data_IF_212380683047
#
_entry.id   IF_212380683047
#
_cell.length_a   1.000
_cell.length_b   1.000
_cell.length_c   1.000
_cell.angle_alpha   90.00
_cell.angle_beta   90.00
_cell.angle_gamma   90.00
#
_symmetry.space_group_name_H-M   'P 1'
#
loop_
_entity.id
_entity.type
_entity.pdbx_description
1 polymer ?
#
# COMPACT_ATOMS: atom_id res chain seq x y z
N UNK A 1 -15.93 102.09 4.78
CA UNK A 1 -15.95 101.73 6.12
C UNK A 1 -15.16 100.27 6.10
N UNK A 2 -14.05 100.70 6.79
CA UNK A 2 -13.53 100.20 8.38
C UNK A 2 -13.91 98.26 8.30
N UNK A 3 -12.93 97.29 8.10
CA UNK A 3 -12.28 96.89 9.32
C UNK A 3 -12.07 95.49 9.19
N UNK A 4 -10.44 94.88 9.84
CA UNK A 4 -9.95 93.83 9.87
C UNK A 4 -10.74 93.29 11.09
N UNK A 5 -10.50 91.51 10.50
CA UNK A 5 -10.29 90.38 11.99
C UNK A 5 -10.22 89.22 10.97
N UNK A 6 -9.16 88.50 10.90
CA UNK A 6 -8.29 87.62 12.28
C UNK A 6 -8.71 86.68 12.73
N UNK A 7 -8.29 85.28 12.22
CA UNK A 7 -7.95 83.97 12.77
C UNK A 7 -8.67 83.33 13.87
N UNK A 8 -9.18 82.00 14.06
CA UNK A 8 -8.65 81.40 15.22
C UNK A 8 -8.62 79.49 15.12
N UNK A 9 -8.08 78.83 15.33
CA UNK A 9 -7.40 77.38 15.01
C UNK A 9 -8.10 76.64 15.83
N UNK A 10 -8.15 75.58 15.00
CA UNK A 10 -8.20 74.04 15.58
C UNK A 10 -7.04 73.27 15.37
N UNK A 11 -6.44 72.38 16.23
CA UNK A 11 -5.51 71.32 16.18
C UNK A 11 -6.76 70.14 16.12
N UNK A 12 -5.51 68.74 16.10
CA UNK A 12 -5.82 67.72 16.50
C UNK A 12 -4.44 67.29 17.06
N UNK A 13 -4.97 66.51 18.18
CA UNK A 13 -3.43 65.70 19.00
C UNK A 13 -3.29 64.52 17.75
N UNK A 14 -2.17 63.76 17.00
CA UNK A 14 -2.01 62.30 17.00
C UNK A 14 -1.20 61.82 18.04
N UNK A 15 -1.45 60.51 18.09
CA UNK A 15 -0.54 60.28 19.37
C UNK A 15 0.04 58.98 18.31
N UNK A 16 1.42 59.00 18.43
CA UNK A 16 2.32 58.12 18.04
C UNK A 16 2.46 57.17 18.93
N UNK A 17 2.03 55.49 18.22
CA UNK A 17 2.57 53.87 18.70
C UNK A 17 4.09 53.87 17.83
N UNK A 18 5.28 53.87 18.48
CA UNK A 18 6.28 52.89 18.31
C UNK A 18 6.08 51.72 17.90
N UNK A 19 6.27 51.55 16.75
CA UNK A 19 6.47 49.86 15.92
C UNK A 19 7.56 49.44 16.58
N UNK A 20 8.21 48.46 17.56
CA UNK A 20 9.18 47.76 17.27
C UNK A 20 9.12 46.98 16.02
N UNK A 21 10.12 47.13 15.00
CA UNK A 21 10.91 46.05 13.98
C UNK A 21 12.19 45.53 15.03
N UNK A 22 12.25 44.24 15.15
CA UNK A 22 12.97 43.29 15.28
C UNK A 22 13.59 42.80 14.12
N UNK A 23 14.74 43.73 13.73
CA UNK A 23 15.55 43.53 12.95
C UNK A 23 16.57 42.36 13.17
N UNK A 24 16.58 41.41 12.42
CA UNK A 24 18.14 40.08 12.63
C UNK A 24 18.99 41.35 11.55
N UNK A 25 19.81 41.57 11.95
CA UNK A 25 21.26 41.79 11.45
C UNK A 25 21.70 40.48 11.25
N UNK A 26 21.99 40.22 9.57
CA UNK A 26 22.89 39.31 9.71
C UNK A 26 24.15 39.66 9.20
N UNK A 27 25.00 39.45 10.18
CA UNK A 27 26.92 39.85 10.21
C UNK A 27 27.09 38.36 9.42
N UNK A 28 27.65 38.86 8.21
CA UNK A 28 28.78 37.54 7.63
C UNK A 28 29.91 37.68 8.33
N UNK A 29 29.56 36.67 8.84
CA UNK A 29 31.62 35.90 9.51
C UNK A 29 31.33 34.84 9.77
N UNK A 30 31.09 33.73 9.45
CA UNK A 30 32.32 32.88 9.11
C UNK A 30 31.86 31.58 8.49
N UNK A 31 33.00 31.50 7.54
CA UNK A 31 33.07 30.65 6.30
C UNK A 31 32.74 28.98 6.92
N UNK A 32 31.99 28.87 7.33
CA UNK A 32 31.58 27.29 7.55
C UNK A 32 31.93 26.43 6.31
N UNK A 33 32.90 25.75 6.41
CA UNK A 33 33.71 24.96 5.53
C UNK A 33 32.57 23.60 5.47
N UNK A 34 31.50 23.86 4.84
CA UNK A 34 30.46 22.66 4.80
C UNK A 34 31.63 21.68 3.80
N UNK A 35 31.71 20.53 4.39
CA UNK A 35 31.90 19.65 3.83
C UNK A 35 30.93 18.69 3.02
N UNK A 36 31.23 18.33 2.19
CA UNK A 36 30.32 17.99 0.95
C UNK A 36 29.96 16.82 2.01
N UNK A 37 29.48 16.41 3.41
CA UNK A 37 29.56 15.35 3.41
C UNK A 37 27.75 14.24 3.30
N UNK A 38 28.86 13.67 2.38
CA UNK A 38 27.68 12.61 1.28
C UNK A 38 26.61 12.24 2.50
N UNK A 39 25.19 12.45 2.15
CA UNK A 39 24.22 12.17 2.65
C UNK A 39 24.13 10.61 2.58
N UNK A 40 24.51 9.96 3.62
CA UNK A 40 24.65 8.37 3.30
C UNK A 40 22.53 7.99 3.60
N UNK A 41 22.54 7.49 2.66
CA UNK A 41 21.06 7.26 2.23
C UNK A 41 20.87 5.83 3.03
N UNK A 42 20.53 5.52 3.81
CA UNK A 42 19.84 4.41 4.72
C UNK A 42 19.34 3.44 3.55
N UNK A 43 19.55 2.12 3.45
CA UNK A 43 18.36 0.92 2.65
C UNK A 43 17.10 0.69 3.67
N UNK A 44 16.05 0.95 2.31
CA UNK A 44 15.25 1.32 2.39
C UNK A 44 14.06 0.08 3.74
N UNK A 45 14.72 -1.03 4.20
CA UNK A 45 14.77 -1.95 4.85
C UNK A 45 15.04 -0.94 6.15
N UNK A 46 15.80 -0.42 6.62
CA UNK A 46 16.40 0.56 7.96
C UNK A 46 15.57 1.46 7.82
N UNK A 47 14.76 2.41 7.12
CA UNK A 47 14.36 3.46 7.64
C UNK A 47 12.90 3.19 7.99
N UNK A 48 12.23 1.87 7.74
CA UNK A 48 10.98 1.19 8.51
C UNK A 48 11.34 0.48 9.64
N UNK A 49 10.29 -0.08 10.49
CA UNK A 49 10.31 -0.56 11.35
C UNK A 49 9.53 -1.91 11.57
N UNK A 50 10.66 -3.45 12.43
CA UNK A 50 11.42 -3.21 12.46
C UNK A 50 12.76 -2.97 11.37
N UNK A 51 13.49 -2.15 11.53
CA UNK A 51 14.84 -1.70 11.16
C UNK A 51 15.83 -3.13 10.16
N UNK A 52 15.78 -4.06 11.67
CA UNK A 52 15.84 -5.21 11.65
C UNK A 52 15.32 -6.07 10.91
N UNK A 53 14.48 -5.81 10.01
CA UNK A 53 13.77 -7.22 9.41
C UNK A 53 14.57 -8.28 8.66
N UNK A 54 15.43 -7.42 7.93
CA UNK A 54 16.38 -8.67 6.59
C UNK A 54 16.90 -9.40 7.89
N UNK A 55 17.30 -9.45 8.77
CA UNK A 55 17.58 -10.40 10.10
C UNK A 55 17.05 -11.50 10.58
N UNK A 56 15.78 -11.32 10.11
CA UNK A 56 14.59 -11.99 10.50
C UNK A 56 14.59 -13.21 10.05
N UNK A 57 14.66 -14.32 10.09
CA UNK A 57 14.07 -15.72 9.54
C UNK A 57 12.93 -16.02 9.64
N UNK A 58 11.92 -16.03 8.37
CA UNK A 58 10.98 -16.63 7.99
C UNK A 58 10.28 -17.82 9.24
N UNK A 59 8.79 -17.09 9.20
CA UNK A 59 8.36 -18.14 10.51
C UNK A 59 6.90 -18.60 9.88
N UNK A 60 6.83 -19.69 9.73
CA UNK A 60 5.62 -20.60 9.53
C UNK A 60 4.96 -19.85 10.47
N UNK A 61 3.83 -19.10 9.81
CA UNK A 61 2.57 -18.52 10.34
C UNK A 61 1.24 -19.34 10.11
N UNK A 62 0.91 -20.18 9.39
CA UNK A 62 -0.04 -20.69 9.13
C UNK A 62 -1.03 -20.09 7.88
N UNK A 63 -0.15 -18.78 7.24
CA UNK A 63 -0.67 -17.98 6.26
C UNK A 63 -0.40 -18.76 4.96
N UNK A 64 -0.44 -19.66 4.82
CA UNK A 64 0.03 -20.52 3.13
C UNK A 64 -1.11 -19.39 2.43
N UNK A 65 -0.16 -19.21 1.21
CA UNK A 65 -0.68 -18.07 0.36
C UNK A 65 -1.75 -19.47 -0.91
N UNK A 66 -2.23 -18.97 -1.66
CA UNK A 66 -3.19 -19.72 -2.98
C UNK A 66 -2.09 -19.69 -3.80
N UNK A 67 -1.67 -21.42 -3.91
CA UNK A 67 -0.33 -21.28 -4.81
C UNK A 67 -1.26 -21.67 -6.45
N UNK A 68 -2.02 -22.35 -6.14
CA UNK A 68 -2.51 -22.84 -7.45
C UNK A 68 -4.35 -22.53 -7.37
N UNK A 69 -5.27 -21.62 -7.85
CA UNK A 69 -6.26 -21.08 -7.59
C UNK A 69 -7.48 -21.34 -8.78
N UNK A 70 -8.56 -22.05 -8.15
CA UNK A 70 -9.62 -22.20 -8.65
C UNK A 70 -10.83 -21.37 -8.81
N UNK A 71 -11.05 -21.42 -10.19
CA UNK A 71 -12.35 -20.08 -10.46
C UNK A 71 -13.51 -21.09 -10.55
N UNK A 72 -14.55 -20.59 -10.44
CA UNK A 72 -16.18 -21.13 -10.37
C UNK A 72 -17.03 -19.92 -10.96
N UNK A 73 -18.00 -20.20 -11.13
CA UNK A 73 -19.29 -19.57 -11.72
C UNK A 73 -20.17 -19.05 -9.96
N UNK A 74 -20.95 -17.68 -9.79
CA UNK A 74 -21.59 -17.31 -8.54
C UNK A 74 -22.06 -18.85 -8.35
N UNK A 75 -22.83 -19.88 -9.10
CA UNK A 75 -23.27 -21.07 -8.72
C UNK A 75 -22.76 -22.71 -7.92
N UNK A 76 -21.42 -22.24 -8.58
CA UNK A 76 -20.08 -23.17 -8.15
C UNK A 76 -19.58 -22.80 -7.06
N UNK A 77 -20.04 -21.28 -6.26
CA UNK A 77 -19.55 -20.69 -4.97
C UNK A 77 -20.50 -21.64 -3.89
N UNK A 78 -19.64 -22.34 -2.78
CA UNK A 78 -20.28 -23.17 -1.90
C UNK A 78 -21.39 -22.34 -0.88
N UNK A 79 -22.30 -22.47 -0.54
CA UNK A 79 -23.10 -21.58 -0.06
C UNK A 79 -22.53 -21.43 1.94
N UNK A 80 -22.14 -22.89 2.34
CA UNK A 80 -21.35 -22.89 3.54
C UNK A 80 -19.71 -23.01 2.98
N UNK A 81 -18.60 -22.55 2.96
CA UNK A 81 -17.56 -22.65 2.94
C UNK A 81 -16.74 -23.43 4.50
N UNK A 82 -16.02 -24.13 4.65
CA UNK A 82 -15.65 -25.05 6.03
C UNK A 82 -14.37 -23.67 5.95
N UNK A 83 -14.46 -22.59 6.81
CA UNK A 83 -13.46 -22.03 7.60
C UNK A 83 -13.14 -20.89 6.49
N UNK A 84 -14.14 -20.17 5.67
CA UNK A 84 -14.35 -18.82 5.29
C UNK A 84 -15.70 -18.63 5.80
N UNK A 85 -16.04 -17.37 4.96
CA UNK A 85 -17.30 -16.73 5.28
C UNK A 85 -18.15 -17.09 4.22
N UNK A 86 -19.67 -17.11 4.22
CA UNK A 86 -20.14 -17.11 2.61
C UNK A 86 -19.76 -15.76 1.62
N UNK A 87 -20.16 -16.12 1.05
CA UNK A 87 -19.73 -14.87 -0.22
C UNK A 87 -21.54 -14.09 -0.31
N UNK A 88 -21.92 -13.82 0.13
CA UNK A 88 -22.77 -12.86 0.24
C UNK A 88 -23.01 -11.31 -0.38
N UNK A 89 -24.05 -11.01 -1.19
CA UNK A 89 -23.77 -10.00 -1.62
C UNK A 89 -22.97 -8.82 -1.70
N UNK A 90 -23.05 -8.60 -0.31
CA UNK A 90 -22.55 -7.17 0.65
C UNK A 90 -20.94 -7.36 0.85
N UNK A 91 -20.12 -8.95 0.69
CA UNK A 91 -19.02 -8.94 0.69
C UNK A 91 -18.22 -8.34 0.00
N UNK A 92 -17.00 -7.69 0.48
CA UNK A 92 -16.43 -7.37 -0.49
C UNK A 92 -15.45 -8.15 -1.30
N UNK A 93 -15.32 -8.13 -2.34
CA UNK A 93 -14.45 -8.52 -3.58
C UNK A 93 -12.88 -7.64 -4.37
N UNK A 94 -12.21 -8.10 -4.41
CA UNK A 94 -11.08 -7.32 -5.41
C UNK A 94 -11.56 -8.55 -6.62
N UNK A 95 -11.65 -7.24 -7.75
CA UNK A 95 -12.08 -7.29 -8.84
C UNK A 95 -10.68 -7.09 -9.85
N UNK A 96 -10.59 -8.06 -10.91
CA UNK A 96 -9.16 -7.99 -11.64
C UNK A 96 -10.46 -8.27 -13.01
N UNK A 97 -9.71 -7.45 -14.22
CA UNK A 97 -10.10 -7.83 -15.68
C UNK A 97 -9.03 -7.29 -16.44
N UNK A 98 -8.68 -8.17 -17.63
CA UNK A 98 -7.91 -8.13 -18.56
C UNK A 98 -8.57 -9.38 -19.75
N UNK A 99 -7.94 -8.41 -20.98
CA UNK A 99 -8.91 -8.66 -21.88
C UNK A 99 -10.28 -9.09 -21.90
N UNK A 100 -11.32 -9.73 -22.52
CA UNK A 100 -12.15 -10.86 -22.16
C UNK A 100 -12.43 -11.49 -20.73
N UNK A 101 -11.87 -11.45 -19.87
CA UNK A 101 -11.43 -12.30 -18.87
C UNK A 101 -11.91 -11.28 -17.48
N UNK A 102 -12.83 -11.56 -16.49
CA UNK A 102 -13.65 -11.23 -15.08
C UNK A 102 -13.16 -11.99 -14.11
N UNK A 103 -12.37 -11.90 -12.92
CA UNK A 103 -12.06 -12.19 -11.81
C UNK A 103 -12.39 -11.73 -10.53
N UNK A 104 -12.93 -12.11 -9.60
CA UNK A 104 -12.81 -11.78 -8.20
C UNK A 104 -12.50 -12.82 -7.33
N UNK A 105 -11.83 -12.08 -6.46
CA UNK A 105 -11.06 -12.35 -5.15
C UNK A 105 -11.58 -12.03 -3.94
N UNK A 106 -12.26 -12.98 -3.28
CA UNK A 106 -13.37 -12.45 -2.10
C UNK A 106 -12.51 -12.29 -1.04
N UNK A 107 -12.42 -11.17 -0.25
CA UNK A 107 -11.71 -10.79 0.54
C UNK A 107 -12.05 -11.88 1.90
N UNK A 108 -13.07 -12.86 1.90
CA UNK A 108 -13.04 -13.72 2.66
C UNK A 108 -12.38 -15.06 3.11
N UNK A 109 -11.64 -15.18 1.58
CA UNK A 109 -10.38 -15.99 1.46
C UNK A 109 -8.86 -15.48 1.42
N UNK A 110 -9.00 -14.08 1.03
CA UNK A 110 -7.78 -13.35 1.00
C UNK A 110 -7.16 -12.71 2.69
N UNK A 111 -8.79 -13.03 3.82
CA UNK A 111 -8.51 -12.64 4.58
C UNK A 111 -7.14 -13.69 6.09
N UNK A 112 -7.69 -14.59 5.10
CA UNK A 112 -6.70 -16.16 5.29
C UNK A 112 -5.03 -16.49 5.06
N UNK A 113 -5.27 -16.26 3.94
CA UNK A 113 -4.19 -16.47 2.84
C UNK A 113 -3.24 -15.57 2.23
N UNK A 114 -4.05 -13.88 3.10
CA UNK A 114 -3.04 -12.69 2.02
C UNK A 114 -2.54 -12.48 0.86
N UNK A 115 -2.45 -13.96 -0.21
CA UNK A 115 -1.52 -13.92 -0.98
C UNK A 115 -2.29 -14.60 -1.88
N UNK A 116 -2.59 -14.62 -3.12
CA UNK A 116 -2.85 -15.36 -4.41
C UNK A 116 -1.73 -15.39 -5.82
N UNK A 117 -1.19 -16.29 -6.01
CA UNK A 117 -0.53 -16.63 -7.28
C UNK A 117 -1.07 -17.22 -8.61
N UNK A 118 -1.80 -15.96 -9.13
CA UNK A 118 -2.64 -16.45 -10.51
C UNK A 118 -2.08 -16.18 -11.36
N UNK A 119 -2.72 -16.35 -12.29
CA UNK A 119 -2.20 -16.04 -13.76
C UNK A 119 -3.63 -16.12 -14.48
N UNK A 120 -4.06 -14.88 -15.44
CA UNK A 120 -4.87 -15.01 -16.42
C UNK A 120 -4.06 -14.49 -17.75
N UNK A 121 -4.13 -13.48 -18.33
CA UNK A 121 -3.39 -12.99 -19.36
C UNK A 121 -1.86 -13.41 -19.02
N UNK A 122 -1.46 -12.85 -18.26
CA UNK A 122 -0.10 -13.31 -17.55
C UNK A 122 -0.09 -13.83 -16.16
N UNK A 123 0.72 -13.77 -15.35
CA UNK A 123 1.39 -14.48 -13.89
C UNK A 123 1.02 -12.86 -13.23
N UNK A 124 -0.44 -12.87 -12.10
CA UNK A 124 -0.44 -11.84 -11.00
C UNK A 124 0.05 -12.41 -10.16
N UNK A 125 0.56 -11.61 -8.83
CA UNK A 125 -0.32 -11.38 -7.42
C UNK A 125 -1.26 -10.69 -7.01
N UNK A 126 -2.15 -11.05 -6.61
CA UNK A 126 -3.54 -10.69 -5.68
C UNK A 126 -3.19 -10.83 -4.35
N UNK A 127 -2.73 -9.63 -3.22
CA UNK A 127 -2.53 -9.45 -1.83
C UNK A 127 -4.06 -8.45 -1.20
N UNK A 128 -3.90 -8.90 -0.09
CA UNK A 128 -4.68 -8.54 0.89
C UNK A 128 -3.89 -8.34 2.28
N UNK A 129 -3.23 -7.09 3.55
CA UNK A 129 -2.94 -7.29 4.94
C UNK A 129 -4.59 -7.06 5.28
N UNK A 130 -5.29 -7.98 6.07
CA UNK A 130 -6.18 -8.16 7.24
C UNK A 130 -6.12 -6.98 8.16
N UNK A 131 -4.89 -6.77 8.55
CA UNK A 131 -4.30 -6.13 9.71
C UNK A 131 -4.47 -4.33 9.11
N UNK A 132 -3.97 -4.54 8.11
CA UNK A 132 -3.94 -2.97 7.17
C UNK A 132 -5.08 -2.56 6.44
N UNK A 133 -5.71 -3.48 6.16
CA UNK A 133 -6.99 -3.24 5.00
C UNK A 133 -6.39 -2.39 4.10
N UNK A 134 -5.92 -3.28 3.43
CA UNK A 134 -4.85 -2.81 2.22
C UNK A 134 -4.46 -3.94 1.38
N UNK A 135 -4.95 -4.12 -0.01
CA UNK A 135 -4.53 -4.95 -1.09
C UNK A 135 -3.55 -4.50 -2.23
N UNK A 136 -2.99 -5.24 -3.09
CA UNK A 136 -1.91 -4.70 -4.25
C UNK A 136 -1.99 -5.64 -5.16
N UNK A 137 -2.53 -5.23 -6.31
CA UNK A 137 -2.00 -6.46 -7.09
C UNK A 137 -0.71 -6.31 -8.23
N UNK A 138 0.25 -7.02 -8.84
CA UNK A 138 1.26 -6.80 -9.46
C UNK A 138 1.71 -8.16 -10.60
N UNK A 139 2.35 -7.76 -11.22
CA UNK A 139 2.65 -8.80 -11.71
C UNK A 139 3.80 -9.74 -11.70
N UNK A 140 3.86 -11.03 -10.98
CA UNK A 140 5.01 -11.80 -10.34
C UNK A 140 5.79 -12.58 -10.80
N UNK A 141 6.08 -11.73 -12.05
CA UNK A 141 7.68 -12.14 -12.56
C UNK A 141 8.94 -12.07 -12.29
N UNK A 142 9.68 -12.53 -12.07
CA UNK A 142 10.97 -12.10 -11.78
C UNK A 142 12.04 -12.95 -12.51
N UNK A 143 12.81 -11.71 -12.90
CA UNK A 143 13.81 -12.18 -14.49
C UNK A 143 12.75 -12.99 -15.13
N UNK A 144 11.73 -12.50 -15.96
CA UNK A 144 10.74 -12.85 -16.87
C UNK A 144 9.92 -14.24 -16.45
N UNK A 145 10.07 -15.01 -15.39
CA UNK A 145 9.53 -16.04 -14.81
C UNK A 145 8.92 -15.70 -13.95
N UNK A 146 7.87 -16.41 -13.55
CA UNK A 146 6.63 -16.53 -13.12
C UNK A 146 6.87 -16.57 -11.60
N UNK A 147 7.61 -15.97 -10.45
CA UNK A 147 7.66 -16.50 -9.15
C UNK A 147 6.45 -16.51 -8.32
N UNK A 148 6.34 -17.78 -7.41
CA UNK A 148 5.51 -17.92 -6.19
C UNK A 148 5.82 -17.02 -5.05
N UNK A 149 5.06 -16.53 -4.64
CA UNK A 149 5.03 -16.03 -3.51
C UNK A 149 4.27 -16.18 -2.78
N UNK A 150 4.26 -15.93 -1.00
CA UNK A 150 4.00 -16.51 0.15
C UNK A 150 4.28 -15.50 1.25
N UNK A 151 3.42 -15.52 2.27
CA UNK A 151 3.17 -14.68 3.31
C UNK A 151 4.55 -15.24 4.28
N UNK A 152 5.42 -14.43 4.98
CA UNK A 152 6.41 -14.53 5.93
C UNK A 152 6.47 -14.50 7.41
N UNK A 153 5.50 -14.39 7.68
CA UNK A 153 5.27 -14.29 9.16
C UNK A 153 5.45 -12.92 9.81
N UNK A 154 6.22 -12.45 9.06
CA UNK A 154 7.22 -10.96 9.32
C UNK A 154 5.88 -9.74 8.71
N UNK A 155 6.33 -8.47 10.21
CA UNK A 155 4.98 -7.20 9.69
C UNK A 155 6.50 -6.26 9.46
N UNK A 156 6.14 -5.33 8.64
CA UNK A 156 7.18 -4.21 8.76
C UNK A 156 6.32 -3.23 8.41
N UNK A 157 6.86 -1.71 8.85
CA UNK A 157 6.07 -0.46 8.78
C UNK A 157 6.88 0.56 8.09
N UNK A 158 7.21 0.43 6.56
CA UNK A 158 7.56 1.90 5.97
C UNK A 158 7.04 3.04 6.71
N UNK A 159 8.16 4.50 6.61
CA UNK A 159 8.02 5.37 6.89
C UNK A 159 6.38 5.79 6.15
N UNK A 160 5.90 6.77 6.91
CA UNK A 160 4.34 7.43 6.30
C UNK A 160 4.71 7.71 4.67
N UNK A 161 5.35 8.66 4.56
CA UNK A 161 5.25 9.01 3.16
C UNK A 161 5.98 8.34 2.21
N UNK A 162 5.86 6.97 1.82
CA UNK A 162 6.16 6.10 0.99
C UNK A 162 4.99 5.41 1.17
N UNK A 163 4.28 5.37 2.09
CA UNK A 163 2.93 4.61 2.31
C UNK A 163 1.67 6.02 1.63
N UNK A 164 2.55 6.97 1.66
CA UNK A 164 1.38 8.42 1.01
C UNK A 164 1.63 7.93 -0.84
N UNK A 165 3.06 7.88 -1.20
CA UNK A 165 3.12 7.61 -2.28
C UNK A 165 2.72 6.89 -3.11
N UNK A 166 2.46 5.57 -2.40
CA UNK A 166 2.44 4.21 -3.22
C UNK A 166 0.88 4.09 -3.12
N UNK A 167 0.08 4.84 -2.24
CA UNK A 167 -1.42 5.22 -2.60
C UNK A 167 -1.65 6.35 -3.40
N UNK A 168 -1.24 7.42 -3.38
CA UNK A 168 -0.80 8.57 -4.66
C UNK A 168 -0.82 8.08 -5.94
N UNK A 169 0.11 6.82 -6.17
CA UNK A 169 0.50 6.34 -7.42
C UNK A 169 -0.34 4.95 -7.76
N UNK A 170 -2.16 4.85 -7.11
CA UNK A 170 -2.30 3.71 -7.30
C UNK A 170 -1.94 2.20 -7.48
N UNK A 171 -0.93 2.53 -6.46
CA UNK A 171 0.30 0.77 -6.22
C UNK A 171 -0.47 -0.26 -4.89
N UNK A 172 -1.44 0.60 -4.41
CA UNK A 172 -2.07 -0.19 -3.08
C UNK A 172 -3.41 0.45 -2.78
N UNK A 173 -4.30 -0.43 -2.76
CA UNK A 173 -5.68 0.43 -2.10
C UNK A 173 -6.11 0.25 -1.17
N UNK A 174 -6.90 0.56 -0.69
CA UNK A 174 -7.72 0.27 0.76
C UNK A 174 -9.39 -0.35 0.39
N UNK A 175 -10.20 -1.01 1.71
CA UNK A 175 -11.69 -0.81 1.49
C UNK A 175 -11.78 -0.12 2.67
N UNK A 176 -10.96 0.51 2.89
CA UNK A 176 -11.80 1.70 3.85
C UNK A 176 -11.99 3.34 3.61
N UNK A 177 -12.67 3.81 3.74
CA UNK A 177 -12.82 5.23 3.35
C UNK A 177 -11.33 6.04 3.85
N UNK A 178 -10.84 5.71 5.04
CA UNK A 178 -10.12 6.68 5.25
C UNK A 178 -8.50 6.34 4.81
N UNK A 179 -8.40 5.55 3.94
CA UNK A 179 -7.00 5.69 3.51
C UNK A 179 -6.25 3.96 3.73
N UNK A 180 -5.00 4.17 2.70
CA UNK A 180 -4.32 3.37 3.72
C UNK A 180 -3.48 2.89 4.81
N UNK A 181 -3.51 2.02 5.75
CA UNK A 181 -2.76 2.19 6.83
C UNK A 181 -1.71 1.65 6.69
N UNK A 182 -0.39 2.28 7.28
CA UNK A 182 1.26 1.04 7.48
C UNK A 182 1.68 0.82 8.84
N UNK A 183 0.73 0.89 9.60
CA UNK A 183 0.36 -0.06 11.23
C UNK A 183 0.96 -1.75 10.90
N UNK A 184 2.14 -2.40 10.74
CA UNK A 184 2.56 -3.65 10.82
C UNK A 184 1.96 -4.41 9.26
N UNK A 185 2.66 -3.81 8.38
CA UNK A 185 1.98 -4.34 7.11
C UNK A 185 2.85 -5.64 6.40
N UNK A 186 1.98 -6.56 5.93
CA UNK A 186 2.58 -7.44 5.51
C UNK A 186 3.63 -7.96 4.68
N UNK A 187 4.80 -8.37 5.04
CA UNK A 187 5.76 -8.83 4.56
C UNK A 187 5.47 -10.06 4.09
N UNK A 188 5.57 -10.28 2.45
CA UNK A 188 5.72 -11.71 1.37
C UNK A 188 7.32 -11.96 1.10
N UNK A 189 7.50 -13.28 1.03
CA UNK A 189 8.77 -13.25 0.25
C UNK A 189 8.29 -14.19 -0.83
N UNK A 190 9.14 -14.12 -2.18
CA UNK A 190 9.41 -15.10 -3.04
C UNK A 190 10.30 -16.32 -2.71
N UNK A 191 9.38 -17.68 -3.26
CA UNK A 191 10.13 -18.62 -3.41
C UNK A 191 11.80 -19.05 -4.42
N UNK A 192 11.56 -18.14 -5.29
CA UNK A 192 12.70 -17.83 -6.17
C UNK A 192 13.89 -17.48 -5.70
N UNK A 193 14.35 -16.23 -5.02
CA UNK A 193 15.55 -15.64 -4.98
C UNK A 193 15.32 -15.54 -3.17
N UNK A 194 14.39 -15.91 -2.68
CA UNK A 194 14.06 -15.45 -0.86
C UNK A 194 14.10 -14.21 -1.05
N UNK A 195 13.73 -12.69 -1.59
CA UNK A 195 13.87 -11.53 -0.88
C UNK A 195 12.73 -11.59 -0.51
N UNK A 196 12.95 -10.72 0.33
CA UNK A 196 11.00 -10.44 1.06
C UNK A 196 10.73 -8.76 0.58
N UNK A 197 9.56 -8.85 0.74
CA UNK A 197 8.79 -8.03 0.04
C UNK A 197 7.43 -6.89 0.76
N UNK A 198 8.00 -5.68 0.58
CA UNK A 198 6.53 -4.94 1.29
C UNK A 198 5.14 -4.89 0.72
N UNK A 199 4.49 -5.64 0.89
CA UNK A 199 3.16 -5.59 0.34
C UNK A 199 2.40 -4.30 -0.09
N UNK A 200 2.70 -3.45 0.61
CA UNK A 200 2.33 -1.81 0.69
C UNK A 200 2.67 -1.04 -0.26
N UNK A 201 4.15 -1.22 -0.23
CA UNK A 201 5.51 -0.62 -1.76
C UNK A 201 5.44 -1.58 -2.53
N UNK A 202 4.79 -2.81 -3.10
CA UNK A 202 5.68 -3.09 -4.10
C UNK A 202 6.70 -3.12 -4.49
N UNK A 203 7.49 -3.59 -3.56
CA UNK A 203 8.77 -3.30 -3.49
C UNK A 203 9.63 -4.50 -2.54
N UNK A 204 10.83 -4.71 -3.08
CA UNK A 204 11.77 -5.44 -2.34
C UNK A 204 12.43 -4.82 -0.92
N UNK A 205 12.26 -4.75 -0.26
CA UNK A 205 12.94 -4.50 1.05
C UNK A 205 14.16 -5.38 1.48
N UNK A 206 14.24 -6.22 1.21
CA UNK A 206 15.57 -7.48 1.62
C UNK A 206 15.94 -7.93 0.99
N UNK A 207 17.13 -8.89 0.84
CA UNK A 207 17.80 -10.26 -0.10
C UNK A 207 18.02 -9.92 -1.04
N UNK A 208 18.08 -10.42 -2.15
CA UNK A 208 18.74 -10.25 -3.82
C UNK A 208 18.37 -9.46 -4.46
N UNK A 209 16.69 -8.97 -4.26
CA UNK A 209 16.38 -8.26 -5.15
C UNK A 209 15.88 -7.17 -4.56
N UNK A 210 16.99 -6.36 -3.17
CA UNK A 210 16.59 -4.75 -2.39
C UNK A 210 16.36 -3.95 -3.71
N UNK A 211 15.28 -3.13 -3.19
CA UNK A 211 15.12 -2.16 -3.91
C UNK A 211 14.12 -2.32 -5.07
N UNK A 212 14.06 -3.54 -6.09
CA UNK A 212 13.16 -4.10 -7.12
C UNK A 212 12.10 -3.61 -7.07
N UNK A 213 11.11 -3.25 -7.10
CA UNK A 213 9.42 -3.24 -7.85
C UNK A 213 8.55 -3.96 -8.64
N UNK A 214 7.70 -4.61 -8.25
CA UNK A 214 6.83 -5.32 -8.87
C UNK A 214 6.24 -4.57 -9.72
N UNK A 215 5.99 -4.90 -10.90
CA UNK A 215 4.96 -3.85 -11.74
C UNK A 215 3.24 -4.08 -11.37
N UNK A 216 2.79 -2.90 -10.80
CA UNK A 216 1.74 -3.39 -10.20
C UNK A 216 0.22 -3.07 -11.25
N UNK A 217 -0.46 -3.70 -10.77
CA UNK A 217 -2.01 -3.28 -11.67
C UNK A 217 -3.54 -2.66 -11.42
N UNK A 218 -3.79 -2.40 -11.86
CA UNK A 218 -5.06 -1.90 -11.43
C UNK A 218 -6.03 -3.04 -11.17
N UNK A 219 -6.59 -2.73 -10.36
CA UNK A 219 -7.26 -3.91 -9.76
C UNK A 219 -9.23 -2.81 -9.07
N UNK A 220 -10.22 -3.45 -9.00
CA UNK A 220 -11.07 -2.50 -8.72
C UNK A 220 -11.66 -3.53 -6.98
N UNK A 221 -11.73 -3.06 -6.34
CA UNK A 221 -12.48 -3.22 -5.03
C UNK A 221 -14.17 -2.90 -4.83
N UNK A 222 -15.37 -3.42 -4.62
CA UNK A 222 -16.35 -3.69 -4.70
C UNK A 222 -17.11 -4.62 -4.19
N UNK A 223 -18.27 -4.72 -3.62
CA UNK A 223 -19.04 -5.71 -3.41
C UNK A 223 -19.23 -6.59 -4.03
N UNK A 224 -19.63 -8.09 -3.82
CA UNK A 224 -19.71 -9.53 -4.83
C UNK A 224 -20.81 -8.84 -5.00
N UNK A 225 -22.39 -8.77 -4.91
CA UNK A 225 -23.30 -8.20 -5.88
C UNK A 225 -23.20 -7.39 -7.07
N UNK A 226 -22.01 -6.18 -6.45
CA UNK A 226 -22.00 -5.02 -7.68
C UNK A 226 -21.01 -5.84 -8.85
N UNK A 227 -19.79 -6.43 -8.36
CA UNK A 227 -19.23 -7.28 -9.56
C UNK A 227 -19.57 -8.34 -10.45
N UNK A 228 -20.52 -8.96 -9.75
CA UNK A 228 -21.71 -9.97 -10.16
C UNK A 228 -22.35 -9.23 -11.21
N UNK A 229 -23.04 -8.67 -11.08
CA UNK A 229 -24.21 -7.53 -12.02
C UNK A 229 -23.49 -6.96 -13.21
N UNK A 230 -22.39 -6.27 -12.83
CA UNK A 230 -21.39 -5.96 -13.89
C UNK A 230 -20.30 -6.97 -14.77
N UNK A 231 -20.23 -7.82 -14.56
CA UNK A 231 -19.39 -9.22 -14.75
C UNK A 231 -20.36 -10.38 -14.56
N UNK A 232 -21.61 -10.70 -15.40
CA UNK A 232 -22.05 -11.69 -15.32
C UNK A 232 -21.40 -12.70 -15.41
N UNK A 233 -20.76 -12.91 -16.34
CA UNK A 233 -19.86 -13.89 -16.88
C UNK A 233 -18.83 -14.11 -15.98
N UNK A 234 -18.54 -13.29 -15.50
CA UNK A 234 -17.01 -13.55 -14.35
C UNK A 234 -17.34 -14.47 -13.35
N UNK A 235 -15.70 -14.79 -13.49
CA UNK A 235 -15.75 -16.20 -12.34
C UNK A 235 -15.35 -15.51 -10.77
N UNK A 236 -15.05 -16.49 -9.89
CA UNK A 236 -15.09 -16.42 -8.58
C UNK A 236 -14.00 -17.32 -8.00
N UNK A 237 -12.78 -16.64 -7.52
CA UNK A 237 -12.05 -17.38 -6.46
C UNK A 237 -12.71 -18.58 -5.34
N UNK A 238 -12.51 -19.97 -5.72
CA UNK A 238 -13.14 -20.54 -4.78
C UNK A 238 -12.25 -21.23 -3.40
N UNK A 239 -12.84 -21.37 -2.05
CA UNK A 239 -11.88 -21.70 -1.21
C UNK A 239 -11.32 -22.84 -1.12
N UNK A 240 -9.86 -22.90 -0.86
CA UNK A 240 -9.67 -24.66 -0.37
C UNK A 240 -10.10 -25.31 0.43
N UNK A 241 -10.67 -26.84 -0.03
CA UNK A 241 -9.41 -27.51 -0.63
C UNK A 241 -9.92 -27.42 -2.81
N UNK A 242 -10.67 -26.36 -2.86
CA UNK A 242 -10.69 -26.55 -4.08
C UNK A 242 -9.68 -25.79 -5.34
N UNK A 243 -9.04 -24.37 -4.02
CA UNK A 243 -7.73 -23.97 -4.59
C UNK A 243 -6.87 -24.77 -3.70
N UNK A 244 -5.66 -25.10 -4.19
CA UNK A 244 -4.17 -25.59 -3.44
C UNK A 244 -3.59 -24.33 -2.83
N UNK A 245 -2.85 -24.32 -1.80
CA UNK A 245 -2.29 -23.63 -1.21
C UNK A 245 -0.74 -24.23 -1.10
N UNK A 246 0.19 -22.85 -0.79
CA UNK A 246 1.55 -23.50 -1.16
C UNK A 246 1.87 -23.77 -0.06
N UNK A 247 2.65 -25.17 0.05
CA UNK A 247 3.40 -25.81 1.07
C UNK A 247 4.90 -24.49 2.01
N UNK A 248 4.68 -24.15 2.83
CA UNK A 248 5.26 -22.96 2.88
C UNK A 248 6.96 -24.43 3.18
N UNK A 249 7.71 -23.35 3.30
CA UNK A 249 9.75 -23.71 3.31
C UNK A 249 9.80 -24.30 4.98
N UNK A 250 10.12 -25.75 4.42
CA UNK A 250 10.77 -25.88 5.56
C UNK A 250 11.93 -25.61 6.10
#
# INVERSE_FOLDING_TARGET
MRRRTLLAAAAPAAVASAGCVVGYSRDAADSDETTDDEIETLPLAEQGTPPTICEEEMKPDGINAVGDPSFGTAAEYPEDPDGYLPLTDERTVIGLRTGGDARAYPLSILNVHEVVNDVLDRPVIVTYCPICRSGMVADRRIGGEAAVFDASGLLWKPPGVYTAAAEKENRVFSDRDRGVSNNGNLVMYDGKTGSYWSQLLAQAICGPLAEERLDTRAATVSTWGEWRREHPDGAVLLPPPMSEVVDPPV
#
